data_IF_869406899007
#
_entry.id   IF_869406899007
#
_cell.length_a   1.000
_cell.length_b   1.000
_cell.length_c   1.000
_cell.angle_alpha   90.00
_cell.angle_beta   90.00
_cell.angle_gamma   90.00
#
_symmetry.space_group_name_H-M   'P 1'
#
loop_
_entity.id
_entity.type
_entity.pdbx_description
1 polymer ?
#
# COMPACT_ATOMS: atom_id res chain seq x y z
N UNK A 1 -8.95 4.51 18.99
CA UNK A 1 -8.94 3.17 18.52
C UNK A 1 -8.08 2.31 17.54
N UNK A 2 -7.46 1.21 17.62
CA UNK A 2 -6.61 0.51 16.59
C UNK A 2 -6.93 1.00 15.10
N UNK A 3 -8.05 0.23 14.86
CA UNK A 3 -8.85 1.20 13.27
C UNK A 3 -8.38 2.49 13.00
N UNK A 4 -8.87 3.55 14.01
CA UNK A 4 -8.13 4.94 13.21
C UNK A 4 -6.95 4.96 13.75
N UNK A 5 -6.04 4.32 14.13
CA UNK A 5 -4.77 4.81 13.71
C UNK A 5 -3.83 4.68 12.67
N UNK A 6 -4.45 3.44 12.13
CA UNK A 6 -4.52 2.57 10.62
C UNK A 6 -4.64 3.47 9.55
N UNK A 7 -6.10 3.95 9.81
CA UNK A 7 -6.65 4.86 8.96
C UNK A 7 -5.61 6.41 8.74
N UNK A 8 -5.31 6.88 10.17
CA UNK A 8 -4.49 8.27 10.08
C UNK A 8 -3.68 7.65 9.75
N UNK A 9 -2.90 6.77 9.40
CA UNK A 9 -0.92 6.65 9.04
C UNK A 9 -2.11 6.36 6.99
N UNK A 10 -2.38 5.79 7.41
CA UNK A 10 -3.45 5.77 5.66
C UNK A 10 -3.15 7.22 5.00
N UNK A 11 -3.86 7.65 5.44
CA UNK A 11 -4.44 9.01 4.94
C UNK A 11 -2.72 9.59 5.23
N UNK A 12 -2.36 9.79 5.88
CA UNK A 12 -1.15 10.68 6.80
C UNK A 12 -0.16 10.40 5.38
N UNK A 13 0.17 8.93 4.86
CA UNK A 13 0.55 8.35 4.25
C UNK A 13 1.18 8.91 2.44
N UNK A 14 -0.50 8.79 2.43
CA UNK A 14 -0.70 9.48 1.04
C UNK A 14 -1.10 10.84 0.89
N UNK A 15 -1.46 11.67 1.67
CA UNK A 15 -1.42 13.12 1.68
C UNK A 15 -0.34 12.98 1.66
N UNK A 16 0.82 13.29 2.40
CA UNK A 16 2.15 13.64 1.92
C UNK A 16 3.42 13.02 1.36
N UNK A 17 2.90 12.15 0.20
CA UNK A 17 3.73 11.63 -0.79
C UNK A 17 3.21 11.53 -2.09
N UNK A 18 3.77 11.36 -3.05
CA UNK A 18 3.52 11.26 -4.69
C UNK A 18 4.17 10.36 -5.24
N UNK A 19 3.66 9.43 -6.23
CA UNK A 19 4.56 8.37 -6.93
C UNK A 19 5.31 9.04 -7.57
N UNK A 20 6.51 8.08 -6.97
CA UNK A 20 7.49 8.20 -8.23
C UNK A 20 7.97 7.65 -9.15
N UNK A 21 7.34 8.25 -10.43
CA UNK A 21 7.23 7.83 -11.87
C UNK A 21 8.21 7.51 -12.41
N UNK A 22 9.42 8.45 -12.02
CA UNK A 22 10.77 8.52 -12.46
C UNK A 22 10.93 7.05 -12.31
N UNK A 23 11.51 6.19 -11.04
CA UNK A 23 11.68 4.94 -10.62
C UNK A 23 11.59 3.94 -11.72
N UNK A 24 10.27 4.27 -12.03
CA UNK A 24 9.93 3.39 -13.10
C UNK A 24 11.28 2.78 -14.73
N UNK A 25 11.50 4.27 -14.60
CA UNK A 25 12.67 4.39 -16.12
C UNK A 25 14.18 4.66 -15.17
N UNK A 26 14.02 4.08 -14.41
CA UNK A 26 15.47 4.24 -12.81
C UNK A 26 16.29 5.28 -13.22
N UNK A 27 15.31 6.41 -13.10
CA UNK A 27 15.79 7.67 -13.39
C UNK A 27 15.59 8.47 -11.66
N UNK A 28 15.49 7.74 -10.33
CA UNK A 28 14.75 8.02 -9.60
C UNK A 28 15.49 8.92 -8.76
N UNK A 29 15.91 10.05 -8.42
CA UNK A 29 16.27 10.94 -7.08
C UNK A 29 16.29 10.41 -5.91
N UNK A 30 15.20 9.73 -5.29
CA UNK A 30 14.60 9.50 -4.12
C UNK A 30 14.56 8.31 -3.72
N UNK A 31 14.99 8.02 -2.51
CA UNK A 31 14.96 6.27 -1.94
C UNK A 31 13.60 6.00 -2.09
N UNK A 32 12.76 6.00 -3.05
CA UNK A 32 11.45 5.44 -3.45
C UNK A 32 11.05 4.15 -3.10
N UNK A 33 12.17 3.41 -3.18
CA UNK A 33 11.71 1.91 -3.00
C UNK A 33 11.63 1.57 -1.39
N UNK A 34 11.75 2.39 -0.55
CA UNK A 34 11.93 1.93 1.16
C UNK A 34 11.24 3.06 2.13
N UNK A 35 11.09 3.06 3.03
CA UNK A 35 10.09 3.77 3.79
C UNK A 35 10.80 5.20 4.10
N UNK A 36 12.39 4.91 4.13
CA UNK A 36 12.96 6.70 4.12
C UNK A 36 12.26 7.28 2.96
N UNK A 37 12.43 7.39 1.98
CA UNK A 37 11.85 7.90 0.52
C UNK A 37 10.28 8.15 1.00
N UNK A 38 9.83 7.70 1.00
CA UNK A 38 8.00 7.64 1.52
C UNK A 38 7.89 8.48 2.47
N UNK A 39 8.45 8.60 3.38
CA UNK A 39 8.15 9.25 4.59
C UNK A 39 9.02 10.61 4.93
N UNK A 40 10.20 10.49 4.26
CA UNK A 40 11.17 11.56 4.50
C UNK A 40 11.02 12.29 3.25
N UNK A 41 11.13 11.96 1.95
CA UNK A 41 11.39 12.25 0.46
C UNK A 41 10.46 12.70 0.43
N UNK A 42 9.12 12.41 0.65
CA UNK A 42 7.30 12.47 0.29
C UNK A 42 7.31 12.08 -1.73
N UNK A 43 8.29 10.45 -1.66
CA UNK A 43 8.09 10.49 -3.15
C UNK A 43 8.35 8.54 -2.74
N UNK A 44 7.66 7.73 -3.36
CA UNK A 44 7.58 6.61 -3.36
C UNK A 44 7.12 5.72 -4.77
N UNK A 45 7.35 4.24 -4.34
CA UNK A 45 6.46 3.43 -5.52
C UNK A 45 6.06 2.45 -4.41
N UNK A 46 5.25 1.78 -4.77
CA UNK A 46 4.41 0.54 -4.62
C UNK A 46 5.33 -0.33 -3.14
N UNK A 47 6.57 -0.29 -3.40
CA UNK A 47 7.53 -0.82 -2.32
C UNK A 47 7.82 -0.05 -1.19
N UNK A 48 7.62 0.83 -1.39
CA UNK A 48 7.73 2.04 -0.49
C UNK A 48 6.60 2.52 0.66
N UNK A 49 5.79 2.35 -0.30
CA UNK A 49 4.21 2.67 0.23
C UNK A 49 4.05 1.09 1.40
N UNK A 50 4.35 0.28 1.12
CA UNK A 50 4.42 -0.99 1.90
C UNK A 50 5.11 -0.87 2.87
N UNK A 51 6.42 -0.59 2.38
CA UNK A 51 7.47 -0.75 3.53
C UNK A 51 7.27 0.17 4.72
N UNK A 52 6.74 1.88 4.20
CA UNK A 52 6.30 2.32 5.09
C UNK A 52 5.08 1.96 6.02
N UNK A 53 4.29 1.87 5.23
CA UNK A 53 2.98 0.95 5.99
C UNK A 53 3.20 -0.13 7.43
N UNK A 54 3.99 -0.72 6.60
CA UNK A 54 4.41 -2.03 7.53
C UNK A 54 5.20 -1.52 9.15
N UNK A 55 5.97 -0.87 8.83
CA UNK A 55 6.57 0.39 10.04
C UNK A 55 5.80 0.54 11.29
N UNK A 56 4.68 1.14 10.54
CA UNK A 56 3.74 1.67 11.22
C UNK A 56 2.62 0.70 12.14
N UNK A 57 2.20 -0.27 11.07
CA UNK A 57 1.59 -1.60 11.91
C UNK A 57 2.40 -2.56 12.58
N UNK A 58 3.64 -2.86 12.19
CA UNK A 58 4.76 -3.17 13.36
C UNK A 58 4.78 -2.82 14.75
N UNK A 59 4.67 -1.52 14.69
CA UNK A 59 4.70 -0.39 16.14
C UNK A 59 3.48 -0.19 17.15
N UNK A 60 2.43 -0.60 16.10
CA UNK A 60 1.14 -0.90 16.75
C UNK A 60 0.83 -2.63 16.99
N UNK A 61 1.90 -3.38 16.74
CA UNK A 61 1.46 -4.66 16.86
C UNK A 61 0.69 -5.22 16.53
N UNK A 62 0.14 -4.66 14.99
CA UNK A 62 -0.95 -5.45 14.51
C UNK A 62 0.37 -6.61 13.45
N UNK A 63 -0.62 -7.76 13.60
CA UNK A 63 0.58 -8.87 12.64
C UNK A 63 -0.24 -8.76 11.26
N UNK A 64 1.04 -8.57 9.89
CA UNK A 64 0.86 -8.02 8.54
C UNK A 64 1.91 -8.19 7.96
N UNK A 65 1.80 -8.63 6.90
CA UNK A 65 3.01 -9.50 5.59
C UNK A 65 2.52 -8.30 4.41
N UNK A 66 3.68 -8.79 3.50
CA UNK A 66 3.54 -8.07 2.40
C UNK A 66 2.91 -9.47 1.08
N UNK A 67 1.91 -9.05 0.48
CA UNK A 67 1.95 -9.82 -0.77
C UNK A 67 2.38 -8.91 -1.98
N UNK A 68 2.79 -9.77 -2.57
CA UNK A 68 3.43 -10.09 -3.87
C UNK A 68 2.97 -10.78 -5.22
N UNK A 69 2.57 -9.90 -6.47
CA UNK A 69 2.21 -10.14 -7.48
C UNK A 69 3.62 -10.36 -8.52
N UNK A 70 3.39 -10.69 -9.54
CA UNK A 70 4.52 -10.77 -10.58
C UNK A 70 4.51 -9.04 -10.61
N UNK A 71 3.88 -7.89 -10.37
CA UNK A 71 4.06 -7.17 -10.87
C UNK A 71 3.77 -5.37 -9.70
N UNK A 72 3.44 -5.75 -8.64
CA UNK A 72 3.04 -5.27 -7.83
C UNK A 72 2.85 -5.60 -5.83
N UNK A 73 3.38 -5.10 -5.26
CA UNK A 73 3.43 -5.28 -4.21
C UNK A 73 2.62 -4.31 -3.23
N UNK A 74 1.94 -4.82 -1.88
CA UNK A 74 0.83 -4.02 -1.22
C UNK A 74 1.10 -4.76 0.05
N UNK A 75 0.11 -4.30 1.12
CA UNK A 75 0.10 -4.56 2.57
C UNK A 75 -1.46 -6.04 2.85
N UNK A 76 -1.17 -6.90 3.40
CA UNK A 76 -2.47 -7.29 4.25
C UNK A 76 -2.01 -7.47 6.25
N UNK A 77 -2.85 -7.56 6.72
CA UNK A 77 -3.02 -7.02 8.16
C UNK A 77 -4.41 -7.97 8.53
N UNK A 78 -4.19 -8.70 10.06
CA UNK A 78 -4.38 -9.11 10.77
C UNK A 78 -5.59 -8.68 11.27
N UNK A 79 -6.66 -7.83 11.37
CA UNK A 79 -7.45 -7.15 12.26
C UNK A 79 -8.90 -8.00 12.24
N UNK A 80 -9.09 -8.13 14.26
CA UNK A 80 -11.02 -8.29 14.34
C UNK A 80 -10.89 -9.81 13.62
N UNK A 81 -9.80 -11.02 13.58
CA UNK A 81 -9.96 -12.57 13.20
C UNK A 81 -9.79 -12.13 11.64
N UNK A 82 -9.43 -11.56 10.76
CA UNK A 82 -9.81 -12.12 9.92
C UNK A 82 -8.53 -10.97 8.88
N UNK A 83 -7.45 -11.17 7.87
CA UNK A 83 -7.34 -11.01 7.32
C UNK A 83 -7.82 -9.97 6.09
N UNK A 84 -6.84 -8.82 5.85
CA UNK A 84 -7.53 -7.88 4.87
C UNK A 84 -6.18 -7.65 4.27
N UNK A 85 -6.77 -7.09 3.02
CA UNK A 85 -5.75 -6.22 2.12
C UNK A 85 -6.22 -4.78 2.08
N UNK A 86 -4.81 -3.90 2.68
CA UNK A 86 -4.55 -2.42 2.17
C UNK A 86 -3.34 -1.87 1.32
N UNK A 87 -3.58 -1.11 0.06
CA UNK A 87 -3.05 -0.91 -1.04
C UNK A 87 -2.48 0.93 -0.93
N UNK A 88 -2.00 1.27 -0.45
CA UNK A 88 -1.57 2.54 -0.57
C UNK A 88 -1.66 2.94 -1.54
N UNK A 89 -0.46 2.23 -2.66
CA UNK A 89 -0.48 2.64 -3.99
C UNK A 89 -2.05 2.75 -4.40
N UNK A 90 -2.74 2.05 -4.99
CA UNK A 90 -3.93 2.20 -5.53
C UNK A 90 -4.81 3.16 -4.96
N UNK A 91 -4.50 3.09 -3.70
CA UNK A 91 -5.52 4.71 -2.62
C UNK A 91 -4.80 5.63 -3.12
N UNK A 92 -3.82 6.17 -3.87
CA UNK A 92 -3.10 7.12 -4.31
C UNK A 92 -2.84 7.30 -5.78
N UNK A 93 -3.76 7.07 -6.32
CA UNK A 93 -4.43 7.13 -7.83
C UNK A 93 -3.15 8.47 -8.38
N UNK A 94 -2.48 8.03 -9.31
CA UNK A 94 -2.06 9.67 -9.84
C UNK A 94 -3.04 9.95 -11.14
N UNK A 95 -3.80 11.40 -11.28
CA UNK A 95 -4.45 11.82 -11.59
C UNK A 95 -3.82 12.82 -12.62
N UNK A 96 -4.12 12.31 -14.04
CA UNK A 96 -3.73 13.28 -15.21
C UNK A 96 -4.23 14.68 -15.18
N UNK A 97 -3.52 15.64 -15.70
CA UNK A 97 -3.96 17.06 -15.54
C UNK A 97 -4.71 17.45 -14.52
N UNK A 98 -4.43 17.06 -12.74
CA UNK A 98 -4.71 17.65 -12.06
C UNK A 98 -3.52 17.62 -11.11
N UNK A 99 -2.91 18.80 -10.51
CA UNK A 99 -2.53 18.98 -9.40
C UNK A 99 -2.46 18.67 -8.23
N UNK A 100 -4.07 17.66 -7.71
CA UNK A 100 -3.97 17.54 -6.64
C UNK A 100 -4.10 16.00 -6.13
N UNK A 101 -3.55 15.71 -4.97
CA UNK A 101 -3.18 14.24 -4.81
C UNK A 101 -4.75 13.68 -4.29
N UNK A 102 -4.78 12.70 -4.42
CA UNK A 102 -6.22 12.23 -4.51
C UNK A 102 -6.16 10.95 -3.73
N UNK A 103 -6.91 10.62 -2.57
CA UNK A 103 -6.69 10.37 -1.29
C UNK A 103 -8.14 8.81 -1.80
N UNK A 104 -7.91 8.08 -1.78
CA UNK A 104 -8.92 6.90 -1.43
C UNK A 104 -9.17 5.87 -0.55
N UNK A 105 -10.16 5.24 -0.75
CA UNK A 105 -10.06 4.65 0.83
C UNK A 105 -10.89 2.89 -0.24
N UNK A 106 -10.59 2.64 -1.12
CA UNK A 106 -11.09 1.71 -1.96
C UNK A 106 -10.38 0.44 -1.69
N UNK A 107 -9.25 0.59 -1.57
CA UNK A 107 -7.98 -0.89 -1.17
C UNK A 107 -7.79 -0.57 0.07
N UNK A 108 -8.80 -0.28 1.20
CA UNK A 108 -8.49 -0.24 2.65
C UNK A 108 -9.11 -1.46 3.47
N UNK A 109 -8.89 -1.89 3.92
CA UNK A 109 -9.07 -3.16 4.67
C UNK A 109 -9.94 -3.92 3.61
N UNK A 110 -9.71 -4.63 3.07
CA UNK A 110 -10.98 -5.07 2.17
C UNK A 110 -10.35 -6.28 1.66
N UNK A 111 -11.55 -7.49 1.98
CA UNK A 111 -11.10 -8.99 1.77
C UNK A 111 -10.94 -9.15 0.74
N UNK A 112 -10.52 -10.79 0.53
CA UNK A 112 -9.73 -11.56 -0.55
C UNK A 112 -10.72 -11.23 -1.87
N UNK A 113 -12.22 -11.62 -1.43
CA UNK A 113 -13.26 -11.52 -2.52
C UNK A 113 -13.62 -10.29 -3.03
N UNK A 114 -13.52 -9.01 -2.13
CA UNK A 114 -13.44 -7.72 -2.56
C UNK A 114 -12.34 -7.08 -3.46
N UNK A 115 -11.53 -7.69 -3.21
CA UNK A 115 -10.18 -6.91 -3.91
C UNK A 115 -10.27 -7.70 -5.42
N UNK A 116 -10.59 -9.71 -5.47
CA UNK A 116 -11.06 -9.59 -6.82
C UNK A 116 -11.81 -9.37 -7.37
N UNK A 117 -13.37 -9.17 -6.70
CA UNK A 117 -14.27 -8.65 -6.99
C UNK A 117 -13.69 -7.38 -8.29
N UNK A 118 -12.17 -6.38 -8.67
CA UNK A 118 -12.19 -5.45 -9.46
C UNK A 118 -11.47 -6.03 -10.79
N UNK A 119 -11.32 -7.37 -10.39
CA UNK A 119 -10.37 -8.09 -11.25
C UNK A 119 -9.03 -6.99 -12.32
N UNK A 120 -8.48 -6.52 -10.82
CA UNK A 120 -7.04 -5.97 -11.27
C UNK A 120 -6.00 -6.87 -11.38
N UNK A 121 -5.32 -6.86 -12.45
CA UNK A 121 -3.88 -7.91 -13.10
C UNK A 121 -3.27 -8.00 -11.88
N UNK A 122 -2.34 -6.79 -11.17
CA UNK A 122 -1.61 -6.07 -10.67
C UNK A 122 -1.76 -6.75 -9.16
N UNK A 123 -3.25 -7.50 -8.56
CA UNK A 123 -3.78 -8.17 -7.43
C UNK A 123 -3.80 -9.32 -7.43
N UNK A 124 -3.01 -10.08 -8.77
CA UNK A 124 -3.08 -11.64 -9.04
C UNK A 124 -2.09 -12.32 -8.18
N UNK A 125 -2.44 -13.00 -6.65
CA UNK A 125 -0.99 -13.06 -6.57
C UNK A 125 -1.03 -14.86 -6.10
N UNK A 126 0.16 -15.45 -6.28
CA UNK A 126 0.26 -17.27 -5.75
C UNK A 126 -0.39 -17.21 -4.35
N UNK A 127 -1.73 -18.06 -4.12
CA UNK A 127 -2.35 -18.70 -3.14
C UNK A 127 -2.05 -19.49 -2.37
N UNK A 128 -0.91 -20.48 -2.90
CA UNK A 128 -0.33 -21.27 -2.20
C UNK A 128 1.09 -20.73 -1.39
N UNK A 129 1.50 -19.91 -1.53
CA UNK A 129 2.96 -18.62 -0.82
C UNK A 129 1.82 -18.05 0.32
N UNK A 130 0.79 -16.97 0.06
CA UNK A 130 0.12 -16.24 0.48
C UNK A 130 -1.05 -16.86 1.56
N UNK A 131 -0.43 -17.71 2.38
CA UNK A 131 -2.07 -18.89 2.52
C UNK A 131 -2.95 -17.89 3.61
N UNK A 132 -2.62 -16.53 4.12
CA UNK A 132 -3.26 -15.68 4.86
C UNK A 132 -4.39 -15.42 4.34
N UNK A 133 -4.63 -15.19 3.04
CA UNK A 133 -5.28 -14.68 2.20
C UNK A 133 -5.25 -15.67 1.04
N UNK A 134 -5.46 -16.44 0.68
CA UNK A 134 -6.00 -17.36 0.66
C UNK A 134 -7.45 -17.62 -0.03
#
# INVERSE_FOLDING_TARGET
SLEDKILAVHDYIINNTKYDSDALNNNSKYKSYISYGTLLEGYSTCNGYADAMALFLDRFNVPNIRIASSTHVWNAVYLNNKWLHLDLTWDDPITEGSNRDTLLHKFYLIDTPTLEGYNITEHEYNKTIFLEVS
#
